data_IF_621131039314
#
_entry.id   IF_621131039314
#
_cell.length_a   1.000
_cell.length_b   1.000
_cell.length_c   1.000
_cell.angle_alpha   90.00
_cell.angle_beta   90.00
_cell.angle_gamma   90.00
#
_symmetry.space_group_name_H-M   'P 1'
#
loop_
_entity.id
_entity.type
_entity.pdbx_description
1 polymer ?
#
# COMPACT_ATOMS: atom_id res chain seq x y z
N UNK A 1 -63.99 21.49 63.85
CA UNK A 1 -65.04 22.35 63.66
C UNK A 1 -64.68 22.40 61.91
N UNK A 2 -65.89 22.17 61.00
CA UNK A 2 -66.00 21.85 59.53
C UNK A 2 -65.11 21.27 58.91
N UNK A 3 -65.34 19.50 58.72
CA UNK A 3 -66.43 18.86 57.65
C UNK A 3 -66.95 19.58 56.47
N UNK A 4 -66.19 18.45 55.29
CA UNK A 4 -66.99 17.33 54.56
C UNK A 4 -65.96 17.20 53.53
N UNK A 5 -65.51 15.64 53.95
CA UNK A 5 -66.37 14.42 52.85
C UNK A 5 -65.62 14.37 51.19
N UNK A 6 -65.52 13.40 50.56
CA UNK A 6 -65.90 12.17 50.39
C UNK A 6 -64.52 11.64 49.46
N UNK A 7 -64.16 10.22 49.69
CA UNK A 7 -64.32 8.75 48.73
C UNK A 7 -63.30 9.30 47.40
N UNK A 8 -62.57 8.40 47.14
CA UNK A 8 -62.62 6.97 46.94
C UNK A 8 -61.19 6.64 46.55
N UNK A 9 -61.46 5.49 47.22
CA UNK A 9 -59.49 4.16 46.70
C UNK A 9 -60.47 3.34 45.78
N UNK A 10 -60.18 3.02 45.03
CA UNK A 10 -59.41 1.67 43.81
C UNK A 10 -58.92 1.82 43.01
N UNK A 11 -58.25 0.70 43.39
CA UNK A 11 -57.14 -0.36 42.22
C UNK A 11 -57.92 -0.97 41.53
N UNK A 12 -57.28 -0.66 40.00
CA UNK A 12 -57.12 -1.45 39.00
C UNK A 12 -55.63 -1.74 38.49
N UNK A 13 -55.29 -3.01 38.10
CA UNK A 13 -54.73 -3.13 37.10
C UNK A 13 -55.15 -3.15 36.03
N UNK A 14 -54.53 -2.45 35.05
CA UNK A 14 -54.31 -2.45 33.13
C UNK A 14 -53.59 -1.83 32.86
N UNK A 15 -52.42 -2.48 32.05
CA UNK A 15 -51.67 -2.27 30.72
C UNK A 15 -51.70 -0.62 30.48
N UNK A 16 -50.35 -0.14 30.71
CA UNK A 16 -49.93 1.17 30.12
C UNK A 16 -48.40 0.78 29.45
N UNK A 17 -48.71 0.58 28.02
CA UNK A 17 -47.69 0.15 26.93
C UNK A 17 -46.19 0.80 27.44
N UNK A 18 -45.31 -0.06 26.93
CA UNK A 18 -44.22 0.14 26.60
C UNK A 18 -43.60 1.08 25.80
N UNK A 19 -43.73 2.57 25.86
CA UNK A 19 -43.57 3.76 24.87
C UNK A 19 -42.65 4.82 25.72
N UNK A 20 -41.87 5.01 26.37
CA UNK A 20 -40.82 6.15 26.70
C UNK A 20 -39.67 5.26 27.51
N UNK A 21 -38.70 5.14 26.62
CA UNK A 21 -37.49 5.18 26.54
C UNK A 21 -36.97 5.60 25.50
N UNK A 22 -36.37 7.57 25.64
CA UNK A 22 -36.39 7.79 25.10
C UNK A 22 -35.04 7.46 23.86
N UNK A 23 -35.54 7.49 22.94
CA UNK A 23 -34.05 7.25 21.97
C UNK A 23 -33.43 8.37 21.93
N UNK A 24 -32.26 8.18 22.51
CA UNK A 24 -31.03 8.90 21.81
C UNK A 24 -31.48 8.33 20.59
N UNK A 25 -31.64 9.31 19.49
CA UNK A 25 -31.08 9.30 18.14
C UNK A 25 -29.63 9.91 18.09
N UNK A 26 -28.64 9.38 18.03
CA UNK A 26 -27.42 9.39 17.37
C UNK A 26 -27.78 10.21 15.56
N UNK A 27 -27.96 11.12 15.37
CA UNK A 27 -27.54 11.31 13.84
C UNK A 27 -26.94 10.71 13.12
N UNK A 28 -26.92 9.42 12.77
CA UNK A 28 -26.27 8.55 12.00
C UNK A 28 -26.18 9.69 10.55
N UNK A 29 -25.46 10.97 10.88
CA UNK A 29 -25.16 11.25 9.36
C UNK A 29 -24.10 10.41 8.70
N UNK A 30 -24.48 9.43 7.74
CA UNK A 30 -23.26 8.61 7.05
C UNK A 30 -22.70 9.33 6.25
N UNK A 31 -22.37 10.79 6.28
CA UNK A 31 -21.41 11.31 5.24
C UNK A 31 -19.96 11.39 5.86
N UNK A 32 -18.83 11.12 5.38
CA UNK A 32 -17.69 11.18 5.82
C UNK A 32 -17.24 12.54 6.37
N UNK A 33 -16.34 12.37 7.43
CA UNK A 33 -16.03 13.73 8.55
C UNK A 33 -14.53 14.05 8.23
N UNK A 34 -14.33 15.18 7.17
CA UNK A 34 -12.86 15.66 7.06
C UNK A 34 -12.50 16.63 8.27
N UNK A 35 -11.26 15.72 9.10
CA UNK A 35 -10.75 16.24 10.54
C UNK A 35 -9.31 15.02 10.22
N UNK A 36 -8.26 16.32 11.24
CA UNK A 36 -7.03 14.97 11.47
C UNK A 36 -7.94 13.86 12.44
N UNK A 37 -8.07 12.79 12.29
CA UNK A 37 -8.24 11.71 13.07
C UNK A 37 -6.83 11.50 14.07
N UNK A 38 -7.49 11.41 15.33
CA UNK A 38 -6.08 11.00 16.21
C UNK A 38 -6.35 9.42 16.23
N UNK A 39 -5.08 8.96 17.10
CA UNK A 39 -4.88 7.47 16.98
C UNK A 39 -5.97 6.43 17.55
N UNK A 40 -6.85 7.06 18.50
CA UNK A 40 -8.27 6.22 18.70
C UNK A 40 -9.04 7.07 18.09
N UNK A 41 -9.76 7.51 17.45
CA UNK A 41 -10.76 7.86 15.94
C UNK A 41 -10.27 7.72 15.15
N UNK A 42 -8.93 7.65 14.56
CA UNK A 42 -8.88 6.30 13.57
C UNK A 42 -9.23 4.81 13.61
N UNK A 43 -8.88 4.12 14.58
CA UNK A 43 -9.07 3.11 15.18
C UNK A 43 -10.92 3.38 14.99
N UNK A 44 -11.14 3.84 15.73
CA UNK A 44 -13.15 3.87 15.74
C UNK A 44 -13.55 3.97 13.97
N UNK A 45 -13.00 4.56 13.49
CA UNK A 45 -13.30 5.06 11.87
C UNK A 45 -13.26 3.72 10.95
N UNK A 46 -11.99 3.16 11.34
CA UNK A 46 -11.74 2.01 10.51
C UNK A 46 -12.93 0.77 11.01
N UNK A 47 -13.33 0.82 12.12
CA UNK A 47 -14.10 0.10 13.13
C UNK A 47 -15.61 0.38 12.34
N UNK A 48 -15.90 1.36 12.04
CA UNK A 48 -17.47 1.84 11.42
C UNK A 48 -17.16 1.22 10.25
N UNK A 49 -16.47 1.71 9.75
CA UNK A 49 -16.06 1.35 7.81
C UNK A 49 -16.34 -0.20 7.97
N UNK A 50 -15.69 -0.87 8.77
CA UNK A 50 -15.45 -2.32 9.11
C UNK A 50 -17.12 -2.78 8.96
N UNK A 51 -18.01 -2.17 9.84
CA UNK A 51 -19.10 -2.35 10.56
C UNK A 51 -19.80 -1.97 9.14
N UNK A 52 -20.36 -1.39 8.33
CA UNK A 52 -20.84 -0.50 7.51
C UNK A 52 -20.20 -1.47 6.33
N UNK A 53 -19.21 -1.91 5.74
CA UNK A 53 -19.05 -3.10 5.04
C UNK A 53 -18.87 -4.70 5.42
N UNK A 54 -19.36 -5.38 6.32
CA UNK A 54 -18.73 -6.43 6.95
C UNK A 54 -18.10 -7.54 5.47
N UNK A 55 -18.93 -7.72 4.74
CA UNK A 55 -19.20 -8.92 3.52
C UNK A 55 -17.52 -8.98 2.36
N UNK A 56 -16.96 -7.28 2.59
CA UNK A 56 -15.93 -6.61 1.86
C UNK A 56 -15.01 -6.38 2.44
N UNK A 57 -14.63 -6.60 3.99
CA UNK A 57 -13.63 -5.86 4.66
C UNK A 57 -13.52 -6.82 6.30
N UNK A 58 -12.26 -6.26 6.68
CA UNK A 58 -11.45 -7.22 7.79
C UNK A 58 -10.56 -6.52 8.43
N UNK A 59 -10.56 -5.78 9.41
CA UNK A 59 -9.89 -5.33 10.47
C UNK A 59 -8.81 -6.54 11.07
N UNK A 60 -7.54 -6.39 11.05
CA UNK A 60 -6.78 -6.93 11.50
C UNK A 60 -5.26 -6.28 12.34
N UNK A 61 -4.34 -6.38 13.18
CA UNK A 61 -3.82 -5.83 13.98
C UNK A 61 -2.19 -6.10 13.65
N UNK A 62 -1.03 -5.66 12.74
CA UNK A 62 0.16 -6.39 12.69
C UNK A 62 0.55 -6.79 13.96
N UNK A 63 2.02 -7.52 14.22
CA UNK A 63 2.40 -8.70 15.15
C UNK A 63 3.04 -7.55 16.40
N UNK A 64 3.44 -6.60 16.05
CA UNK A 64 3.65 -5.26 16.97
C UNK A 64 2.86 -4.45 17.37
N UNK A 65 3.13 -3.54 18.30
CA UNK A 65 2.99 -2.36 18.57
C UNK A 65 3.53 -1.42 18.53
N UNK A 66 3.23 0.02 18.44
CA UNK A 66 4.09 1.28 18.24
C UNK A 66 4.61 0.93 19.99
N UNK A 67 6.12 1.86 19.61
CA UNK A 67 6.88 1.93 21.25
C UNK A 67 5.76 2.34 22.34
N UNK A 68 4.92 3.37 21.89
CA UNK A 68 4.05 3.79 23.25
C UNK A 68 2.85 2.76 22.81
N UNK A 69 2.61 1.71 22.38
CA UNK A 69 1.86 0.52 22.75
C UNK A 69 0.34 0.26 21.65
N UNK A 70 0.18 1.57 20.38
CA UNK A 70 -0.94 1.71 19.33
C UNK A 70 -0.82 0.79 18.08
N UNK A 71 -2.03 0.30 18.19
CA UNK A 71 -2.15 -1.08 17.24
C UNK A 71 -1.79 -0.48 15.94
N UNK A 72 -0.99 -1.22 15.22
CA UNK A 72 -0.71 -1.12 13.93
C UNK A 72 -1.44 -1.59 13.40
N UNK A 73 -2.81 -0.93 12.95
CA UNK A 73 -3.85 -1.47 12.22
C UNK A 73 -4.45 -1.53 10.58
N UNK A 74 -4.49 -2.33 10.75
CA UNK A 74 -4.45 -2.69 8.99
C UNK A 74 -6.33 -2.92 8.34
N UNK A 75 -7.06 -1.98 7.59
CA UNK A 75 -8.12 -2.93 7.10
C UNK A 75 -7.45 -3.34 5.75
N UNK A 76 -8.51 -4.55 5.62
CA UNK A 76 -8.42 -5.74 4.45
C UNK A 76 -9.81 -5.58 3.68
N UNK A 77 -9.67 -5.14 2.39
CA UNK A 77 -10.20 -4.72 1.44
C UNK A 77 -10.88 -5.83 0.19
N UNK A 78 -11.58 -6.58 0.03
CA UNK A 78 -11.73 -7.80 -0.82
C UNK A 78 -13.01 -8.64 -0.84
N UNK A 79 -13.79 -9.37 -1.77
CA UNK A 79 -14.89 -10.06 -1.59
C UNK A 79 -15.09 -11.00 -0.96
N UNK A 80 -13.83 -11.68 -1.01
CA UNK A 80 -13.19 -12.97 0.07
C UNK A 80 -12.36 -12.30 1.04
N UNK A 81 -12.68 -11.35 2.14
CA UNK A 81 -12.14 -11.18 3.31
C UNK A 81 -11.18 -12.26 4.16
N UNK A 82 -9.70 -12.13 4.88
CA UNK A 82 -9.11 -12.98 5.49
C UNK A 82 -8.57 -14.31 4.84
N UNK A 83 -9.31 -14.39 3.27
CA UNK A 83 -8.53 -15.62 2.87
C UNK A 83 -7.57 -15.13 1.54
N UNK A 84 -6.59 -15.62 1.46
CA UNK A 84 -5.83 -15.37 -0.20
C UNK A 84 -6.54 -16.40 -1.61
N UNK A 85 -6.86 -15.63 -2.05
CA UNK A 85 -7.58 -16.56 -3.45
C UNK A 85 -6.55 -16.27 -4.60
N UNK A 86 -6.57 -17.61 -5.46
CA UNK A 86 -5.94 -18.09 -6.00
C UNK A 86 -6.02 -16.95 -6.89
N UNK A 87 -4.95 -16.64 -7.58
CA UNK A 87 -4.35 -15.64 -9.22
C UNK A 87 -4.71 -14.14 -8.39
N UNK A 88 -5.51 -13.89 -7.59
CA UNK A 88 -5.73 -12.40 -6.93
C UNK A 88 -4.29 -11.85 -6.26
N UNK A 89 -4.14 -10.56 -7.07
CA UNK A 89 -3.12 -9.86 -6.59
C UNK A 89 -3.66 -9.28 -5.42
N UNK A 90 -1.99 -9.24 -4.43
CA UNK A 90 -2.38 -8.67 -3.52
C UNK A 90 -1.87 -7.28 -2.75
N UNK A 91 -2.86 -6.27 -2.48
CA UNK A 91 -1.71 -4.58 -2.98
C UNK A 91 -2.04 -3.82 -1.73
N UNK A 92 -0.66 -3.30 -1.22
CA UNK A 92 -0.47 -2.52 -0.17
C UNK A 92 -0.32 -1.22 0.20
N UNK A 93 -1.17 -0.22 0.61
CA UNK A 93 -0.85 0.79 0.89
C UNK A 93 -0.94 1.54 2.14
N UNK A 94 0.55 2.28 2.72
CA UNK A 94 0.46 2.51 4.10
C UNK A 94 1.31 3.97 4.01
N UNK A 95 0.93 4.76 4.96
CA UNK A 95 1.13 6.40 4.99
C UNK A 95 1.41 6.41 6.97
N UNK A 96 1.97 7.47 6.49
CA UNK A 96 2.60 8.22 7.80
C UNK A 96 3.22 7.18 9.04
N UNK A 97 4.68 6.67 8.03
CA UNK A 97 5.38 6.44 8.68
C UNK A 97 5.95 7.30 9.25
N UNK A 98 6.50 8.60 8.79
CA UNK A 98 6.36 9.38 9.35
C UNK A 98 5.33 10.42 10.04
N UNK A 99 5.60 10.68 10.91
CA UNK A 99 4.43 10.94 12.44
C UNK A 99 4.02 12.24 11.65
N UNK A 100 4.68 13.21 11.36
CA UNK A 100 3.98 14.86 11.16
C UNK A 100 3.82 14.79 9.34
N UNK A 101 3.53 13.56 8.57
CA UNK A 101 3.71 13.64 7.47
C UNK A 101 2.31 13.23 7.36
N UNK A 102 0.77 14.31 7.37
CA UNK A 102 -0.41 13.44 7.91
C UNK A 102 -1.46 13.61 6.34
N UNK A 103 -1.17 14.05 5.60
CA UNK A 103 -2.18 14.18 4.71
C UNK A 103 -2.23 11.97 3.87
N UNK A 104 -1.31 11.63 4.12
CA UNK A 104 -1.47 10.94 3.68
C UNK A 104 -2.42 9.67 4.07
N UNK A 105 -2.41 9.93 5.80
CA UNK A 105 -3.20 8.98 6.85
C UNK A 105 -4.89 9.31 6.80
N UNK A 106 -4.89 10.65 6.17
CA UNK A 106 -6.55 11.07 5.75
C UNK A 106 -6.82 10.74 4.66
N UNK A 107 -5.70 10.79 3.74
CA UNK A 107 -6.10 10.04 2.59
C UNK A 107 -6.65 8.46 2.43
N UNK A 108 -5.80 7.80 3.11
CA UNK A 108 -5.94 6.54 3.29
C UNK A 108 -7.18 5.65 4.33
N UNK A 109 -7.90 7.16 5.18
CA UNK A 109 -9.25 6.77 5.91
C UNK A 109 -10.26 6.97 4.57
N UNK A 110 -10.06 8.08 4.58
CA UNK A 110 -10.94 8.49 2.98
C UNK A 110 -11.31 7.49 2.33
N UNK A 111 -10.19 6.82 1.27
CA UNK A 111 -9.90 5.74 0.56
C UNK A 111 -10.94 4.65 0.90
N UNK A 112 -10.28 4.44 2.45
CA UNK A 112 -11.52 3.34 2.70
C UNK A 112 -12.53 3.25 2.80
N UNK A 113 -13.61 4.63 3.15
CA UNK A 113 -14.44 4.50 3.16
C UNK A 113 -15.08 5.05 1.94
N UNK A 114 -14.83 5.60 1.14
CA UNK A 114 -14.86 5.87 -0.53
C UNK A 114 -15.05 4.52 -1.31
N UNK A 115 -14.44 3.55 -0.80
CA UNK A 115 -14.29 2.29 -1.40
C UNK A 115 -15.73 1.26 -1.19
N UNK A 116 -15.86 1.37 0.53
CA UNK A 116 -16.90 0.67 0.89
C UNK A 116 -18.26 1.66 0.61
N UNK A 117 -18.54 2.65 0.39
CA UNK A 117 -19.63 3.90 0.13
C UNK A 117 -20.11 2.99 -1.26
N UNK A 118 -19.10 3.02 -2.25
CA UNK A 118 -19.48 3.01 -3.47
C UNK A 118 -19.86 2.06 -3.96
N UNK A 119 -18.68 0.51 -2.91
CA UNK A 119 -19.21 -0.89 -2.61
C UNK A 119 -21.23 -0.76 -2.80
N UNK A 120 -21.56 -0.27 -1.54
CA UNK A 120 -22.49 -0.57 -1.42
C UNK A 120 -23.77 -0.07 -2.15
N UNK A 121 -22.96 1.01 -3.89
CA UNK A 121 -23.72 2.18 -4.04
C UNK A 121 -23.74 1.02 -5.52
N UNK A 122 -23.00 -0.11 -5.82
CA UNK A 122 -23.07 -1.00 -6.91
C UNK A 122 -22.30 -0.09 -7.74
N UNK A 123 -21.20 0.27 -7.45
CA UNK A 123 -20.33 1.19 -8.75
C UNK A 123 -19.59 -0.25 -9.03
N UNK A 124 -19.89 -0.28 -10.63
CA UNK A 124 -19.64 -1.06 -11.51
C UNK A 124 -17.93 -1.24 -11.25
N UNK A 125 -17.26 -0.39 -10.94
CA UNK A 125 -15.73 0.14 -11.07
C UNK A 125 -14.88 -0.76 -9.85
N UNK A 126 -15.33 -0.34 -8.38
CA UNK A 126 -15.52 -0.28 -7.29
C UNK A 126 -15.44 -2.37 -7.20
N UNK A 127 -16.28 -2.72 -7.49
CA UNK A 127 -17.10 -4.07 -7.23
C UNK A 127 -16.28 -4.93 -8.27
N UNK A 128 -15.83 -4.46 -9.05
CA UNK A 128 -14.61 -4.81 -10.53
C UNK A 128 -13.27 -5.28 -9.43
N UNK A 129 -12.97 -3.82 -8.98
CA UNK A 129 -11.81 -3.53 -8.53
C UNK A 129 -12.03 -4.92 -6.99
N UNK A 130 -12.53 -5.09 -6.23
CA UNK A 130 -12.39 -5.85 -5.05
C UNK A 130 -12.55 -7.62 -5.27
N UNK A 131 -13.56 -7.25 -6.40
CA UNK A 131 -13.72 -8.94 -6.85
C UNK A 131 -12.07 -9.19 -7.68
N UNK A 132 -11.22 -8.50 -7.99
CA UNK A 132 -9.74 -8.94 -8.46
C UNK A 132 -9.00 -8.82 -7.92
N UNK A 133 -8.90 -8.00 -6.88
CA UNK A 133 -7.85 -7.27 -5.99
C UNK A 133 -8.03 -7.68 -4.10
N UNK A 134 -7.00 -8.05 -3.50
CA UNK A 134 -7.11 -8.09 -2.56
C UNK A 134 -6.16 -6.78 -1.71
N UNK A 135 -6.80 -5.64 -1.38
CA UNK A 135 -6.36 -4.13 -0.85
C UNK A 135 -6.22 -4.22 0.38
N UNK A 136 -5.12 -3.91 0.86
CA UNK A 136 -4.62 -3.64 2.47
C UNK A 136 -4.27 -2.18 2.55
N UNK A 137 -5.15 -1.50 3.18
CA UNK A 137 -4.91 0.00 3.63
C UNK A 137 -4.04 0.23 5.18
N UNK A 138 -3.03 0.58 5.37
CA UNK A 138 -2.03 1.32 6.97
C UNK A 138 -2.42 2.34 6.91
N UNK A 139 -3.10 3.08 7.77
CA UNK A 139 -3.58 4.71 7.69
C UNK A 139 -1.98 5.07 8.32
N UNK A 140 -1.68 4.42 9.36
CA UNK A 140 -0.38 4.98 9.79
C UNK A 140 0.18 3.76 10.40
N UNK A 141 1.92 4.10 9.90
CA UNK A 141 2.51 3.21 10.33
C UNK A 141 3.54 3.69 12.10
N UNK A 142 3.23 5.14 11.96
CA UNK A 142 4.00 5.73 12.73
C UNK A 142 2.99 6.82 13.85
N UNK A 143 2.47 6.18 14.92
CA UNK A 143 1.07 6.32 15.54
C UNK A 143 1.56 7.60 16.03
N UNK A 144 2.98 7.20 17.22
CA UNK A 144 3.58 8.09 18.13
C UNK A 144 3.96 9.34 17.84
N UNK A 145 4.97 9.12 16.35
CA UNK A 145 5.63 10.02 15.91
C UNK A 145 4.41 11.58 15.53
N UNK A 146 2.97 10.73 15.38
CA UNK A 146 1.71 11.01 14.58
C UNK A 146 0.98 12.20 16.92
N UNK A 147 1.19 11.95 17.47
CA UNK A 147 0.84 11.83 18.98
C UNK A 147 1.60 13.41 18.61
N UNK A 148 2.98 12.86 18.63
CA UNK A 148 3.85 14.32 18.73
C UNK A 148 3.95 15.39 17.88
N UNK A 149 3.57 15.49 16.53
CA UNK A 149 3.20 16.28 15.55
C UNK A 149 1.80 17.22 16.13
N UNK A 150 0.65 16.25 16.15
CA UNK A 150 -0.72 16.66 16.27
C UNK A 150 -0.80 17.51 17.80
N UNK A 151 0.11 17.41 18.80
CA UNK A 151 0.13 18.45 19.80
C UNK A 151 1.08 19.38 19.72
N UNK A 152 1.39 19.68 18.48
CA UNK A 152 2.57 20.62 18.49
C UNK A 152 2.65 21.16 16.93
N UNK A 153 0.94 20.96 16.18
CA UNK A 153 0.67 20.69 14.73
C UNK A 153 1.08 22.85 14.27
N UNK A 154 0.94 23.62 15.13
CA UNK A 154 1.13 25.39 14.99
C UNK A 154 3.19 25.74 15.58
N UNK A 155 3.45 24.12 15.70
CA UNK A 155 4.98 24.56 15.93
C UNK A 155 5.08 25.06 13.78
N UNK A 156 6.59 25.68 13.63
CA UNK A 156 7.13 25.15 12.45
C UNK A 156 8.32 24.72 12.41
N UNK A 157 8.98 23.82 13.42
CA UNK A 157 9.53 22.77 13.52
C UNK A 157 9.39 21.71 12.27
N UNK A 158 10.46 21.50 11.05
CA UNK A 158 9.97 20.69 10.02
C UNK A 158 9.92 19.18 10.82
N UNK A 159 10.79 19.17 11.74
CA UNK A 159 10.95 17.43 11.98
C UNK A 159 10.40 17.19 13.59
N UNK A 160 9.73 18.03 14.09
CA UNK A 160 8.64 17.69 15.25
C UNK A 160 7.89 16.30 14.89
N UNK A 161 7.76 15.37 15.79
CA UNK A 161 6.47 14.05 14.95
C UNK A 161 7.11 13.24 13.96
N UNK A 162 8.51 13.56 13.29
CA UNK A 162 8.31 12.62 12.19
C UNK A 162 9.77 11.10 12.31
N UNK A 163 10.20 11.39 13.26
CA UNK A 163 10.67 10.39 14.34
C UNK A 163 9.38 9.61 14.59
N UNK A 164 10.21 8.15 15.05
CA UNK A 164 9.51 7.44 16.13
C UNK A 164 9.24 7.56 17.64
N UNK A 165 8.52 6.97 18.74
CA UNK A 165 8.57 7.77 20.13
C UNK A 165 10.35 7.85 20.64
N UNK A 166 11.28 6.85 19.70
CA UNK A 166 12.73 6.49 20.15
C UNK A 166 13.40 7.73 19.68
N UNK A 167 13.14 8.27 18.63
CA UNK A 167 13.74 9.11 17.82
C UNK A 167 14.13 8.81 16.58
N UNK A 168 14.09 7.72 16.38
CA UNK A 168 14.27 6.77 14.89
C UNK A 168 13.45 7.36 14.09
N UNK A 169 14.24 7.63 12.58
CA UNK A 169 13.09 7.79 11.28
C UNK A 169 13.63 6.30 10.70
N UNK A 170 12.14 5.88 10.93
CA UNK A 170 11.29 4.82 10.24
C UNK A 170 11.82 4.25 9.03
N UNK A 171 12.12 5.24 8.07
CA UNK A 171 12.48 5.34 6.62
C UNK A 171 13.62 5.13 6.50
N UNK A 172 14.52 5.21 7.71
CA UNK A 172 16.12 4.65 7.45
C UNK A 172 16.33 3.27 8.22
N UNK A 173 15.49 2.77 8.83
CA UNK A 173 15.36 2.15 10.00
C UNK A 173 14.88 0.80 9.50
N UNK A 174 14.60 0.25 8.02
CA UNK A 174 15.00 -1.00 7.30
C UNK A 174 16.51 -1.68 7.04
N UNK A 175 16.48 -3.00 7.08
CA UNK A 175 17.39 -3.44 6.44
C UNK A 175 17.98 -3.08 5.20
N UNK A 176 19.21 -2.82 5.07
CA UNK A 176 19.73 -1.64 4.27
C UNK A 176 19.78 -3.12 3.00
N UNK A 177 19.23 -3.62 2.14
CA UNK A 177 19.75 -4.58 0.78
C UNK A 177 20.15 -3.93 -0.12
N UNK A 178 20.30 -2.34 -0.67
CA UNK A 178 21.40 -1.62 -1.58
C UNK A 178 22.86 -2.13 -1.86
N UNK A 179 23.49 -2.18 -0.81
CA UNK A 179 24.65 -2.61 -0.32
C UNK A 179 24.74 -4.12 -0.58
N UNK A 180 23.86 -4.67 -0.89
CA UNK A 180 23.92 -5.90 -0.97
C UNK A 180 23.83 -6.18 -2.33
N UNK A 181 22.75 -5.67 -2.84
CA UNK A 181 22.52 -5.59 -4.38
C UNK A 181 23.81 -5.22 -4.63
N UNK A 182 24.31 -3.86 -4.94
CA UNK A 182 25.37 -3.03 -5.17
C UNK A 182 27.20 -3.78 -5.86
N UNK A 183 26.66 -4.45 -4.22
CA UNK A 183 28.22 -5.11 -4.10
C UNK A 183 28.44 -6.68 -4.89
N UNK A 184 26.88 -7.42 -5.45
CA UNK A 184 26.96 -8.45 -5.95
C UNK A 184 26.99 -9.83 -4.95
N UNK A 185 26.22 -9.23 -3.58
CA UNK A 185 26.35 -10.50 -2.29
C UNK A 185 25.73 -11.22 -2.57
N UNK A 186 26.19 -12.71 -1.77
CA UNK A 186 25.56 -13.15 -2.07
C UNK A 186 24.05 -13.75 -0.60
N UNK A 187 23.48 -14.69 -1.01
CA UNK A 187 22.56 -14.73 0.10
C UNK A 187 22.51 -14.88 1.32
N UNK A 188 23.86 -15.11 1.47
CA UNK A 188 24.15 -15.09 2.82
C UNK A 188 24.41 -13.76 3.63
N UNK A 189 25.12 -12.71 2.57
CA UNK A 189 24.93 -11.53 3.25
C UNK A 189 23.86 -10.68 3.11
N UNK A 190 22.80 -11.10 2.58
CA UNK A 190 21.09 -10.79 2.33
C UNK A 190 20.54 -11.09 3.58
N UNK A 191 20.68 -12.50 4.09
CA UNK A 191 20.28 -12.80 5.46
C UNK A 191 20.90 -12.33 6.70
N UNK A 192 21.90 -12.30 6.42
CA UNK A 192 22.77 -11.59 7.54
C UNK A 192 22.60 -10.16 7.95
N UNK A 193 22.18 -8.91 6.52
CA UNK A 193 21.64 -7.67 6.74
C UNK A 193 20.41 -8.25 7.43
N UNK A 194 19.19 -8.85 6.87
CA UNK A 194 18.17 -8.94 7.98
C UNK A 194 18.21 -9.36 9.47
N UNK A 195 19.15 -10.10 9.67
CA UNK A 195 19.10 -10.79 10.78
C UNK A 195 19.67 -10.07 12.01
N UNK A 196 20.90 -9.25 11.54
CA UNK A 196 21.64 -8.85 12.25
C UNK A 196 21.31 -7.43 12.90
N UNK A 197 20.30 -6.68 11.88
CA UNK A 197 19.53 -5.89 11.85
C UNK A 197 18.97 -5.08 13.30
N UNK A 198 18.97 -4.03 14.32
CA UNK A 198 17.80 -4.31 14.94
C UNK A 198 17.07 -2.77 14.67
N UNK A 199 15.89 -3.29 13.65
CA UNK A 199 14.68 -2.79 14.08
C UNK A 199 13.90 -2.25 14.91
N UNK A 200 13.62 -0.88 14.84
CA UNK A 200 12.02 -0.17 15.47
C UNK A 200 11.22 -1.64 15.52
N UNK A 201 9.93 -1.59 16.61
CA UNK A 201 9.10 -2.44 16.79
C UNK A 201 8.19 -1.88 15.34
N UNK A 202 7.72 -0.84 15.13
CA UNK A 202 7.21 -0.61 13.68
C UNK A 202 7.71 -1.30 12.15
N UNK A 203 9.05 -0.93 12.19
CA UNK A 203 9.62 -1.96 11.28
C UNK A 203 9.56 -2.82 11.66
N UNK A 204 9.83 -3.91 12.04
CA UNK A 204 10.04 -5.31 12.75
C UNK A 204 8.38 -5.76 11.98
N UNK A 205 6.75 -4.93 12.26
CA UNK A 205 6.03 -5.35 11.75
C UNK A 205 5.68 -5.32 10.79
N UNK A 206 6.03 -4.39 9.97
CA UNK A 206 6.30 -4.32 8.36
C UNK A 206 7.04 -5.10 7.80
N UNK A 207 8.10 -5.55 8.46
CA UNK A 207 8.69 -6.35 7.68
C UNK A 207 8.53 -7.78 7.93
N UNK A 208 7.89 -8.25 8.45
CA UNK A 208 7.29 -9.50 9.02
C UNK A 208 6.13 -9.22 8.05
N UNK A 209 5.63 -8.57 8.09
CA UNK A 209 4.04 -8.02 7.14
C UNK A 209 4.14 -8.50 5.48
N UNK A 210 5.52 -7.77 5.15
CA UNK A 210 5.88 -8.00 3.84
C UNK A 210 6.44 -9.23 3.66
N UNK A 211 7.41 -9.78 4.41
CA UNK A 211 7.89 -11.35 4.02
C UNK A 211 6.85 -12.31 4.09
N UNK A 212 5.62 -12.51 4.93
CA UNK A 212 4.65 -12.70 4.89
C UNK A 212 3.53 -13.23 4.20
N UNK A 213 3.13 -12.25 3.03
CA UNK A 213 2.02 -12.02 2.39
C UNK A 213 2.61 -11.77 0.84
N UNK A 214 2.00 -12.66 -0.18
CA UNK A 214 2.83 -12.35 -1.82
C UNK A 214 2.32 -11.10 -2.22
N UNK A 215 2.74 -9.95 -1.33
CA UNK A 215 2.30 -8.58 -1.73
C UNK A 215 2.76 -8.33 -3.32
N UNK A 216 2.12 -7.68 -4.42
CA UNK A 216 2.54 -7.76 -5.67
C UNK A 216 2.78 -6.09 -5.89
N UNK A 217 1.78 -5.55 -5.26
CA UNK A 217 2.11 -3.45 -5.46
C UNK A 217 1.93 -3.17 -4.44
N UNK A 218 2.73 -1.85 -4.24
CA UNK A 218 2.44 -0.70 -2.64
C UNK A 218 3.38 0.35 -3.38
N UNK A 219 2.34 0.97 -2.51
CA UNK A 219 2.70 2.60 -2.42
C UNK A 219 2.79 2.63 -0.71
N UNK A 220 3.91 3.70 -0.25
CA UNK A 220 4.21 4.33 1.11
C UNK A 220 4.22 6.17 0.68
N UNK A 221 3.34 6.78 1.20
CA UNK A 221 2.42 7.97 1.37
C UNK A 221 2.92 8.98 2.27
N UNK A 222 4.11 9.81 1.72
CA UNK A 222 5.13 10.90 2.56
C UNK A 222 3.96 12.39 2.30
N UNK A 223 4.65 13.18 2.66
CA UNK A 223 4.60 14.85 2.71
C UNK A 223 5.78 15.24 2.49
N UNK A 224 5.67 16.74 2.45
CA UNK A 224 6.97 17.56 2.29
C UNK A 224 7.68 17.97 0.39
N UNK A 225 6.78 17.29 -0.19
CA UNK A 225 6.97 17.58 -1.62
C UNK A 225 5.96 17.08 -2.43
N UNK A 226 5.93 17.14 -3.78
CA UNK A 226 4.55 16.74 -4.71
C UNK A 226 5.14 16.19 -5.85
N UNK A 227 5.28 14.69 -5.43
CA UNK A 227 6.34 13.73 -6.74
C UNK A 227 5.73 12.35 -6.32
N UNK A 228 5.86 11.77 -6.89
CA UNK A 228 6.22 9.91 -7.10
C UNK A 228 7.14 9.71 -7.56
N UNK A 229 7.82 9.33 -6.05
CA UNK A 229 9.46 8.80 -6.67
C UNK A 229 9.55 6.97 -6.37
N UNK A 230 10.46 6.23 -7.29
CA UNK A 230 10.80 5.29 -7.42
C UNK A 230 12.05 4.83 -7.07
N UNK A 231 12.38 3.20 -6.90
CA UNK A 231 13.73 2.83 -7.15
C UNK A 231 14.75 3.24 -7.87
N UNK A 232 15.79 2.86 -7.42
CA UNK A 232 16.65 2.89 -6.40
C UNK A 232 16.77 4.06 -5.51
N UNK A 233 16.06 4.14 -4.41
CA UNK A 233 16.61 5.51 -3.74
C UNK A 233 18.04 5.44 -3.05
N UNK A 234 18.75 4.43 -3.35
CA UNK A 234 20.26 4.99 -2.53
C UNK A 234 21.07 4.86 -3.50
N UNK A 235 22.38 5.80 -3.65
CA UNK A 235 23.07 5.85 -4.41
C UNK A 235 24.38 4.66 -3.81
N UNK A 236 24.98 3.85 -5.53
CA UNK A 236 25.85 2.69 -4.75
C UNK A 236 27.33 3.61 -4.61
N UNK A 237 27.72 4.80 -4.74
CA UNK A 237 28.76 5.01 -4.56
C UNK A 237 28.79 6.11 -3.31
N UNK A 238 27.58 6.22 -2.75
CA UNK A 238 27.35 7.05 -1.34
C UNK A 238 27.19 8.29 -2.01
N UNK A 239 27.45 9.34 -3.07
CA UNK A 239 27.16 10.45 -3.51
C UNK A 239 25.41 10.86 -3.22
N UNK A 240 25.81 12.26 -2.70
CA UNK A 240 24.60 12.53 -2.11
C UNK A 240 23.28 12.39 -3.12
N UNK A 241 23.30 12.39 -4.43
CA UNK A 241 21.95 12.09 -5.23
C UNK A 241 23.17 11.45 -6.61
N UNK A 242 22.27 10.49 -7.18
CA UNK A 242 22.74 10.06 -8.89
C UNK A 242 21.92 9.41 -9.24
N UNK A 243 21.14 9.64 -10.28
CA UNK A 243 20.00 8.75 -10.83
C UNK A 243 20.63 7.03 -10.63
N UNK A 244 19.73 6.25 -10.26
CA UNK A 244 20.18 5.02 -9.93
C UNK A 244 18.94 3.84 -10.10
N UNK A 245 19.26 3.21 -11.67
CA UNK A 245 17.77 2.79 -12.11
C UNK A 245 17.47 1.14 -11.28
N UNK A 246 16.57 0.45 -11.39
CA UNK A 246 16.83 -0.66 -10.78
C UNK A 246 16.29 -1.71 -11.99
N UNK A 247 16.97 -2.93 -12.26
CA UNK A 247 16.48 -3.52 -13.37
C UNK A 247 15.06 -3.43 -14.41
N UNK A 248 14.07 -3.20 -13.30
CA UNK A 248 13.09 -2.77 -13.47
C UNK A 248 12.14 -1.27 -13.69
N UNK A 249 13.00 -0.35 -13.85
CA UNK A 249 13.54 1.00 -13.86
C UNK A 249 11.80 1.27 -15.10
N UNK A 250 12.14 1.01 -16.15
CA UNK A 250 10.95 1.33 -17.18
C UNK A 250 9.31 1.07 -16.38
N UNK A 251 8.86 0.13 -15.70
CA UNK A 251 8.08 -0.65 -15.16
C UNK A 251 7.62 0.46 -14.04
N UNK A 252 8.87 0.64 -13.16
CA UNK A 252 8.74 1.58 -11.71
C UNK A 252 8.32 3.21 -12.38
N UNK A 253 8.90 3.40 -13.50
CA UNK A 253 8.32 4.96 -14.48
C UNK A 253 6.89 4.71 -14.51
N UNK A 254 6.62 3.65 -15.40
CA UNK A 254 5.24 3.62 -15.35
C UNK A 254 4.10 3.42 -14.65
N UNK A 255 4.37 3.23 -12.82
CA UNK A 255 3.46 2.85 -11.65
C UNK A 255 3.46 4.12 -11.13
N UNK A 256 4.78 4.88 -11.33
CA UNK A 256 4.69 6.42 -11.04
C UNK A 256 3.86 7.74 -11.75
N UNK A 257 4.13 7.03 -13.04
CA UNK A 257 3.57 8.08 -14.13
C UNK A 257 2.11 7.60 -13.95
N UNK A 258 1.56 6.72 -13.55
CA UNK A 258 0.05 6.08 -13.49
C UNK A 258 -0.36 7.44 -12.16
N UNK A 259 0.56 7.22 -11.47
CA UNK A 259 -0.12 7.97 -9.69
C UNK A 259 -0.08 9.42 -10.57
N UNK A 260 0.70 9.98 -10.49
CA UNK A 260 1.36 11.46 -11.29
C UNK A 260 0.80 12.35 -12.41
N UNK A 261 -0.15 11.37 -13.40
CA UNK A 261 -0.70 11.56 -14.66
C UNK A 261 -2.02 11.86 -13.99
N UNK A 262 -2.48 11.16 -12.89
CA UNK A 262 -3.92 11.26 -12.24
C UNK A 262 -4.25 12.00 -11.60
N UNK A 263 -3.05 12.45 -11.25
CA UNK A 263 -3.27 13.38 -9.64
C UNK A 263 -3.38 14.67 -10.32
N UNK A 264 -4.18 15.48 -10.09
CA UNK A 264 -4.97 16.65 -10.34
C UNK A 264 -4.12 17.72 -10.47
N UNK A 265 -2.79 17.76 -10.00
CA UNK A 265 -2.02 18.98 -9.75
C UNK A 265 -0.28 18.78 -9.49
N UNK A 266 0.21 17.04 -9.79
CA UNK A 266 1.61 16.28 -9.18
C UNK A 266 2.09 16.84 -10.66
N UNK A 267 1.64 16.78 -11.77
CA UNK A 267 2.05 16.96 -13.04
C UNK A 267 2.33 18.29 -13.88
N UNK A 268 1.51 19.15 -12.42
CA UNK A 268 1.36 21.01 -12.80
C UNK A 268 2.43 21.66 -12.47
N UNK A 269 2.92 22.43 -13.16
CA UNK A 269 4.11 23.96 -12.64
C UNK A 269 3.73 24.49 -11.86
N UNK A 270 2.28 24.74 -11.99
CA UNK A 270 1.72 25.88 -10.60
C UNK A 270 1.90 25.53 -9.61
N UNK A 271 1.82 24.13 -9.12
CA UNK A 271 1.56 23.59 -7.75
C UNK A 271 2.38 23.12 -7.45
N UNK A 272 3.70 23.55 -8.20
CA UNK A 272 5.15 23.06 -7.49
C UNK A 272 5.50 23.49 -6.06
N UNK A 273 6.16 22.61 -5.25
CA UNK A 273 7.02 23.61 -3.70
C UNK A 273 7.87 23.99 -4.15
N UNK A 274 7.66 25.77 -3.70
CA UNK A 274 9.04 26.59 -3.50
C UNK A 274 10.61 26.16 -3.76
N UNK A 275 10.77 25.24 -2.72
CA UNK A 275 12.42 24.66 -2.49
C UNK A 275 12.36 23.63 -3.56
N UNK A 276 12.09 22.74 -3.74
CA UNK A 276 12.57 21.53 -4.44
C UNK A 276 12.40 21.71 -5.87
N UNK A 277 12.95 20.36 -6.40
CA UNK A 277 13.44 20.47 -7.98
C UNK A 277 12.47 20.15 -8.40
N UNK A 278 12.10 20.99 -9.95
CA UNK A 278 11.58 20.79 -10.97
C UNK A 278 10.80 19.44 -11.49
N UNK A 279 10.31 18.45 -10.83
CA UNK A 279 9.71 16.73 -11.03
C UNK A 279 8.43 17.51 -12.19
N UNK A 280 7.97 18.44 -12.63
CA UNK A 280 7.15 19.04 -13.27
C UNK A 280 7.87 18.13 -15.03
N UNK A 281 9.26 18.68 -14.90
CA UNK A 281 10.02 18.07 -16.30
C UNK A 281 10.04 16.48 -16.75
N UNK A 282 9.73 15.95 -15.70
CA UNK A 282 9.66 14.40 -15.57
C UNK A 282 8.01 13.79 -15.78
N UNK A 283 6.81 15.02 -15.48
CA UNK A 283 5.38 14.35 -15.22
C UNK A 283 5.30 14.20 -14.21
N UNK A 284 5.87 15.33 -12.90
CA UNK A 284 5.57 14.62 -11.51
C UNK A 284 6.48 13.52 -10.83
N UNK A 285 7.21 13.17 -11.88
CA UNK A 285 7.69 11.75 -11.28
C UNK A 285 9.57 11.93 -10.68
N UNK A 286 10.28 11.17 -10.10
CA UNK A 286 11.85 11.04 -9.68
C UNK A 286 12.12 9.79 -9.26
N UNK A 287 13.53 9.56 -10.10
CA UNK A 287 14.52 8.18 -9.07
C UNK A 287 14.53 8.91 -7.94
N UNK A 288 14.93 8.30 -6.68
CA UNK A 288 14.90 8.68 -5.43
C UNK A 288 16.41 8.81 -5.06
N UNK A 289 17.51 8.09 -5.32
CA UNK A 289 18.86 8.43 -5.72
C UNK A 289 18.92 9.92 -6.57
N UNK A 290 18.31 10.03 -7.13
CA UNK A 290 18.39 10.87 -8.42
C UNK A 290 17.73 12.71 -7.86
N UNK A 291 17.11 12.43 -6.93
CA UNK A 291 16.41 13.19 -5.79
C UNK A 291 17.56 13.74 -4.43
N UNK A 292 17.44 12.74 -3.73
CA UNK A 292 18.32 12.28 -2.82
C UNK A 292 18.73 11.16 -2.43
N UNK A 293 19.88 10.60 -2.00
CA UNK A 293 19.85 9.53 -1.41
C UNK A 293 19.89 9.03 -0.19
N UNK A 294 19.01 7.39 -0.06
CA UNK A 294 18.26 7.24 1.09
C UNK A 294 18.62 5.58 1.70
N UNK A 295 19.18 5.36 2.24
CA UNK A 295 19.76 4.40 2.88
C UNK A 295 18.71 3.97 3.34
N UNK A 296 18.50 2.65 3.93
CA UNK A 296 17.56 1.58 4.89
C UNK A 296 15.94 2.01 4.68
N UNK A 297 15.55 1.98 3.62
CA UNK A 297 14.57 2.78 3.32
C UNK A 297 13.16 1.40 3.10
N UNK A 298 12.11 2.06 3.40
CA UNK A 298 11.47 1.00 3.13
C UNK A 298 10.70 0.15 1.50
N UNK A 299 11.05 1.48 0.66
CA UNK A 299 10.45 0.99 -0.56
C UNK A 299 11.55 -0.33 -1.21
N UNK A 300 12.68 0.06 -1.03
CA UNK A 300 13.65 -0.49 -1.37
C UNK A 300 13.67 -1.98 -1.16
N UNK A 301 13.78 -2.06 0.06
CA UNK A 301 13.42 -2.81 1.44
C UNK A 301 12.03 -3.92 0.14
N UNK A 302 11.06 -3.64 0.17
CA UNK A 302 9.90 -4.42 -0.72
C UNK A 302 10.62 -5.03 -1.73
N UNK A 303 11.25 -3.90 -2.91
CA UNK A 303 11.71 -4.46 -3.77
C UNK A 303 12.95 -5.95 -4.13
N UNK A 304 13.61 -5.54 -2.66
CA UNK A 304 14.89 -6.56 -2.86
C UNK A 304 14.45 -7.90 -1.88
N UNK A 305 14.01 -7.50 -0.81
CA UNK A 305 13.49 -8.67 -0.17
C UNK A 305 12.27 -10.00 -0.40
N UNK A 306 11.27 -9.17 -1.02
CA UNK A 306 9.98 -9.36 -1.57
C UNK A 306 9.65 -9.31 -3.24
N UNK A 307 8.74 -9.79 -3.56
CA UNK A 307 8.13 -9.82 -5.03
C UNK A 307 7.63 -8.48 -5.01
N UNK A 308 7.19 -7.79 -4.00
CA UNK A 308 6.50 -5.95 -4.24
C UNK A 308 7.42 -5.06 -5.04
N UNK A 309 6.72 -4.77 -5.53
CA UNK A 309 7.17 -3.42 -6.39
C UNK A 309 6.95 -2.38 -5.45
N UNK A 310 7.36 -1.67 -4.45
CA UNK A 310 6.90 -0.08 -3.99
C UNK A 310 7.47 1.10 -4.85
N UNK A 311 6.41 2.17 -4.31
CA UNK A 311 6.99 3.65 -5.24
C UNK A 311 6.58 4.62 -3.38
N UNK A 312 6.95 5.58 -3.75
CA UNK A 312 7.20 6.36 -2.63
C UNK A 312 6.44 7.24 -3.06
N UNK A 313 4.96 8.32 -2.60
CA UNK A 313 3.79 9.17 -3.21
C UNK A 313 4.31 10.26 -1.98
N UNK A 314 5.13 11.54 -2.76
CA UNK A 314 4.99 12.85 -1.85
C UNK A 314 3.73 13.28 -2.55
N UNK A 315 2.91 13.45 -1.48
CA UNK A 315 1.77 14.04 -1.71
C UNK A 315 1.11 16.10 -1.54
N UNK A 316 2.07 16.38 -0.95
CA UNK A 316 2.14 17.94 -1.05
C UNK A 316 2.71 18.32 -0.33
N UNK A 317 3.23 19.72 -0.50
CA UNK A 317 4.31 20.75 0.46
C UNK A 317 4.09 20.81 1.61
N UNK A 318 3.07 20.68 2.49
CA UNK A 318 2.50 21.18 3.28
C UNK A 318 2.43 19.42 4.28
N UNK A 319 3.43 19.19 5.29
CA UNK A 319 3.52 17.93 5.51
C UNK A 319 2.18 17.82 6.51
N UNK A 320 1.85 18.80 7.30
CA UNK A 320 0.72 18.74 8.47
C UNK A 320 -0.42 19.65 7.48
N UNK A 321 -1.27 19.24 6.51
CA UNK A 321 -2.17 20.85 5.98
C UNK A 321 -3.03 20.87 7.15
N UNK A 322 -3.80 21.89 7.07
CA UNK A 322 -4.91 22.72 7.76
C UNK A 322 -5.96 21.54 7.22
N UNK A 323 -7.01 21.40 8.09
CA UNK A 323 -8.24 20.52 7.56
C UNK A 323 -9.35 20.91 6.51
N UNK A 324 -9.21 22.85 6.42
CA UNK A 324 -9.88 23.17 4.89
C UNK A 324 -9.46 22.51 3.70
N UNK A 325 -8.22 21.96 3.51
CA UNK A 325 -7.80 21.17 2.48
C UNK A 325 -8.01 20.23 2.20
N UNK A 326 -8.23 19.27 3.19
CA UNK A 326 -8.19 17.76 3.50
C UNK A 326 -9.54 17.41 1.99
N UNK A 327 -10.74 18.19 1.72
CA UNK A 327 -11.79 17.40 0.37
C UNK A 327 -11.22 18.22 -0.87
N UNK A 328 -10.08 19.10 -0.85
CA UNK A 328 -9.68 19.30 -1.87
C UNK A 328 -8.61 18.08 -2.00
N UNK A 329 -7.55 17.94 -1.13
CA UNK A 329 -7.09 16.76 -1.65
C UNK A 329 -6.87 15.29 -2.07
N UNK A 330 -8.34 15.33 -1.44
CA UNK A 330 -9.16 14.01 -1.53
C UNK A 330 -9.30 14.61 -3.15
N UNK A 331 -9.99 15.00 -3.48
CA UNK A 331 -10.11 15.21 -4.80
C UNK A 331 -8.89 15.02 -5.89
N UNK A 332 -7.71 15.76 -5.61
CA UNK A 332 -6.58 15.62 -6.36
C UNK A 332 -5.84 14.06 -5.97
N UNK A 333 -6.25 13.26 -5.12
CA UNK A 333 -5.47 12.00 -4.92
C UNK A 333 -6.56 10.89 -5.43
N UNK A 334 -7.67 11.45 -5.52
CA UNK A 334 -9.01 9.83 -5.50
C UNK A 334 -8.69 8.88 -6.69
N UNK A 335 -8.65 9.34 -7.93
CA UNK A 335 -8.70 8.82 -9.32
C UNK A 335 -6.98 8.22 -9.55
N UNK A 336 -5.94 8.98 -8.67
CA UNK A 336 -4.74 8.30 -8.84
C UNK A 336 -4.54 7.12 -8.11
N UNK A 337 -4.78 7.32 -6.46
CA UNK A 337 -4.96 5.89 -5.67
C UNK A 337 -5.44 4.62 -6.47
N UNK A 338 -6.78 5.12 -7.39
CA UNK A 338 -7.51 4.05 -7.43
C UNK A 338 -6.78 3.50 -8.67
N UNK A 339 -6.35 4.11 -9.56
CA UNK A 339 -5.75 3.90 -10.65
C UNK A 339 -4.51 3.40 -10.73
N UNK A 340 -3.41 3.45 -9.65
CA UNK A 340 -2.24 2.97 -8.82
C UNK A 340 -2.86 1.87 -8.59
N UNK A 341 -4.14 1.11 -7.68
CA UNK A 341 -4.13 -0.04 -7.30
C UNK A 341 -4.41 -0.60 -8.59
N UNK A 342 -5.04 -0.55 -9.52
CA UNK A 342 -5.41 -1.15 -10.64
C UNK A 342 -4.36 -1.82 -11.69
N UNK A 343 -2.83 -1.17 -11.18
CA UNK A 343 -1.97 -1.36 -11.88
C UNK A 343 -0.89 -2.78 -11.63
N UNK A 344 -2.04 -3.39 -10.10
CA UNK A 344 -1.52 -4.69 -10.25
C UNK A 344 -2.04 -5.64 -11.03
N UNK A 345 -2.68 -5.19 -11.95
CA UNK A 345 -3.21 -6.42 -13.02
C UNK A 345 -2.37 -5.89 -14.24
N UNK A 346 -1.23 -5.49 -14.54
CA UNK A 346 -0.34 -5.20 -15.51
C UNK A 346 0.33 -6.49 -15.80
N UNK A 347 1.34 -6.68 -16.89
CA UNK A 347 1.94 -7.29 -17.01
C UNK A 347 1.49 -9.46 -17.02
N UNK A 348 2.33 -9.68 -16.64
CA UNK A 348 1.78 -11.48 -16.38
C UNK A 348 1.72 -11.96 -15.12
N UNK A 349 0.54 -13.05 -14.78
CA UNK A 349 0.80 -14.06 -13.76
C UNK A 349 0.15 -15.21 -14.08
N UNK A 350 0.32 -16.53 -12.98
CA UNK A 350 0.28 -17.59 -13.53
C UNK A 350 0.74 -18.49 -12.62
N UNK A 351 0.52 -20.06 -12.84
CA UNK A 351 1.09 -21.34 -11.79
C UNK A 351 1.86 -21.98 -12.86
N UNK A 352 3.13 -21.90 -11.42
CA UNK A 352 4.19 -23.14 -11.75
C UNK A 352 4.15 -24.27 -11.40
N UNK A 353 3.62 -25.48 -11.88
CA UNK A 353 3.22 -26.73 -11.55
C UNK A 353 4.38 -27.89 -12.48
N UNK A 354 3.87 -28.95 -11.31
CA UNK A 354 4.56 -30.59 -11.95
C UNK A 354 3.77 -31.03 -12.98
N UNK A 355 4.39 -31.69 -13.42
CA UNK A 355 3.68 -32.78 -14.57
C UNK A 355 2.75 -34.13 -14.04
N UNK A 356 2.42 -33.57 -12.76
CA UNK A 356 1.38 -34.24 -12.46
C UNK A 356 -0.47 -33.39 -11.40
N UNK A 357 0.09 -32.18 -11.67
CA UNK A 357 -0.19 -30.99 -11.52
C UNK A 357 -0.66 -30.31 -10.07
N UNK A 358 0.55 -30.98 -9.30
CA UNK A 358 1.13 -30.11 -7.90
C UNK A 358 1.78 -28.54 -7.98
N UNK A 359 1.22 -27.96 -7.52
CA UNK A 359 1.95 -26.35 -7.35
C UNK A 359 3.34 -26.72 -6.66
N UNK A 360 4.26 -25.41 -7.47
CA UNK A 360 6.00 -25.76 -7.47
C UNK A 360 6.33 -24.93 -6.24
N UNK A 361 6.33 -24.53 -4.89
CA UNK A 361 6.66 -23.54 -4.63
C UNK A 361 8.40 -23.02 -4.40
N UNK A 362 8.25 -21.77 -4.78
CA UNK A 362 9.83 -20.77 -4.82
C UNK A 362 10.29 -21.53 -6.17
N UNK A 363 9.84 -21.43 -7.44
CA UNK A 363 9.89 -21.63 -8.56
C UNK A 363 10.70 -20.44 -9.35
N UNK A 364 11.35 -19.88 -9.79
CA UNK A 364 12.10 -18.93 -9.66
C UNK A 364 11.55 -18.55 -11.62
N UNK A 365 11.10 -17.08 -11.52
CA UNK A 365 10.65 -16.48 -12.86
C UNK A 365 11.48 -15.42 -13.23
N UNK A 366 12.40 -15.70 -14.37
CA UNK A 366 13.42 -14.52 -15.21
C UNK A 366 13.02 -14.45 -16.41
N UNK A 367 12.94 -13.00 -16.61
CA UNK A 367 12.45 -12.16 -17.78
C UNK A 367 13.47 -11.46 -18.36
N UNK A 368 13.50 -11.76 -19.68
CA UNK A 368 14.03 -11.15 -20.66
C UNK A 368 13.63 -10.42 -21.75
N UNK A 369 13.78 -8.62 -21.87
CA UNK A 369 12.93 -8.46 -22.73
C UNK A 369 13.22 -8.56 -24.19
N UNK A 370 12.02 -8.44 -25.16
CA UNK A 370 12.78 -9.25 -26.58
C UNK A 370 12.28 -7.99 -27.50
N UNK A 371 11.60 -6.93 -26.81
CA UNK A 371 10.34 -6.11 -27.82
C UNK A 371 11.82 -5.25 -28.85
N UNK A 372 10.92 -4.84 -29.92
CA UNK A 372 11.78 -4.49 -30.52
C UNK A 372 13.17 -4.92 -30.81
N UNK A 373 13.26 -6.03 -31.13
CA UNK A 373 14.93 -6.89 -30.85
C UNK A 373 15.92 -6.30 -29.84
N UNK A 374 15.05 -5.74 -28.91
CA UNK A 374 15.87 -5.50 -27.52
C UNK A 374 16.72 -6.98 -27.12
N UNK A 375 17.90 -7.20 -26.08
CA UNK A 375 18.06 -8.40 -25.42
C UNK A 375 18.83 -8.37 -24.56
N UNK A 376 17.54 -7.66 -23.25
CA UNK A 376 18.17 -7.41 -22.00
C UNK A 376 17.61 -8.02 -21.08
N UNK A 377 18.25 -8.93 -20.34
CA UNK A 377 17.91 -9.86 -19.16
C UNK A 377 17.18 -8.77 -18.00
N UNK A 378 15.88 -9.02 -17.50
CA UNK A 378 15.67 -8.05 -15.94
C UNK A 378 16.27 -8.86 -15.00
N UNK A 379 17.53 -8.29 -14.76
CA UNK A 379 18.04 -8.65 -13.58
C UNK A 379 17.29 -8.57 -12.09
N UNK A 380 16.32 -9.54 -11.68
CA UNK A 380 15.46 -8.90 -10.88
C UNK A 380 14.58 -10.19 -11.20
N UNK A 381 14.44 -11.07 -10.56
CA UNK A 381 13.69 -12.45 -10.63
C UNK A 381 12.75 -12.45 -9.50
N UNK A 382 11.45 -13.43 -10.18
CA UNK A 382 10.73 -13.48 -8.86
C UNK A 382 10.66 -14.79 -8.09
N UNK A 383 10.19 -14.93 -7.32
CA UNK A 383 9.74 -16.50 -6.79
C UNK A 383 7.84 -16.78 -6.64
N UNK A 384 8.02 -18.26 -6.70
CA UNK A 384 6.35 -18.79 -6.81
C UNK A 384 6.18 -18.74 -4.95
N UNK A 385 4.52 -18.21 -4.71
CA UNK A 385 4.16 -18.59 -4.01
C UNK A 385 3.95 -20.30 -3.34
N UNK A 386 3.92 -20.71 -2.26
CA UNK A 386 2.93 -22.54 -1.59
C UNK A 386 2.39 -22.71 -2.82
N UNK A 387 1.25 -22.10 -3.42
CA UNK A 387 0.18 -22.68 -4.13
C UNK A 387 0.69 -22.40 -5.74
N UNK A 388 2.07 -22.41 -5.99
CA UNK A 388 2.86 -21.88 -7.27
C UNK A 388 2.37 -20.40 -7.94
N UNK A 389 2.13 -20.09 -7.75
CA UNK A 389 1.19 -18.41 -8.06
C UNK A 389 2.62 -17.61 -8.19
N UNK A 390 2.47 -16.58 -9.31
CA UNK A 390 3.72 -15.66 -9.13
C UNK A 390 2.93 -14.61 -10.27
N UNK A 391 2.85 -13.03 -9.57
CA UNK A 391 2.91 -12.40 -10.46
C UNK A 391 3.88 -10.99 -10.43
N UNK A 392 3.96 -10.98 -12.30
CA UNK A 392 5.41 -10.03 -12.85
C UNK A 392 4.74 -9.08 -13.52
N UNK A 393 4.94 -7.50 -12.84
CA UNK A 393 4.42 -6.57 -13.19
C UNK A 393 5.59 -6.36 -14.38
N UNK A 394 5.22 -5.98 -15.79
CA UNK A 394 5.63 -5.49 -17.39
C UNK A 394 5.12 -4.74 -17.63
N UNK A 395 6.01 -3.58 -18.37
CA UNK A 395 5.08 -2.44 -19.26
C UNK A 395 4.71 -3.85 -20.64
N UNK A 396 4.24 -2.89 -21.63
CA UNK A 396 3.52 -3.42 -23.29
C UNK A 396 4.95 -3.94 -23.58
N UNK A 397 5.03 -4.61 -24.37
CA UNK A 397 6.28 -5.42 -24.34
C UNK A 397 6.15 -7.04 -25.28
N UNK A 398 7.35 -7.16 -26.03
CA UNK A 398 7.83 -8.86 -25.92
C UNK A 398 8.38 -9.37 -25.21
N UNK A 399 8.40 -10.10 -24.58
CA UNK A 399 9.37 -10.81 -23.37
C UNK A 399 9.46 -12.50 -23.52
N UNK A 400 10.84 -12.96 -23.36
CA UNK A 400 10.88 -14.17 -22.75
C UNK A 400 10.84 -14.47 -21.48
N UNK A 401 9.77 -15.40 -20.93
CA UNK A 401 9.94 -15.77 -19.36
C UNK A 401 10.42 -17.47 -19.47
N UNK A 402 11.11 -17.23 -18.58
CA UNK A 402 11.58 -18.78 -18.00
C UNK A 402 11.33 -18.82 -16.35
N UNK A 403 10.55 -20.32 -16.71
CA UNK A 403 9.98 -20.67 -15.29
C UNK A 403 11.28 -22.01 -14.93
N UNK A 404 12.08 -21.56 -13.52
CA UNK A 404 13.04 -22.61 -13.18
C UNK A 404 12.71 -23.23 -11.78
N UNK A 405 13.25 -24.66 -11.28
CA UNK A 405 13.00 -24.87 -10.09
C UNK A 405 14.35 -26.15 -9.68
N UNK A 406 15.00 -26.20 -9.24
CA UNK A 406 16.28 -27.00 -8.69
C UNK A 406 15.48 -28.65 -8.56
N UNK A 407 15.94 -29.43 -9.69
CA UNK A 407 15.74 -30.78 -9.87
C UNK A 407 14.72 -30.94 -11.03
N UNK A 408 14.29 -29.99 -11.80
CA UNK A 408 12.96 -29.67 -12.92
C UNK A 408 14.07 -28.77 -14.20
N UNK A 409 13.20 -29.39 -15.26
CA UNK A 409 13.50 -29.31 -16.54
C UNK A 409 13.07 -27.33 -16.62
N UNK A 410 13.82 -26.54 -16.99
CA UNK A 410 13.12 -25.42 -17.44
C UNK A 410 12.59 -25.26 -18.60
N UNK A 411 11.67 -24.30 -18.02
CA UNK A 411 10.44 -23.86 -19.52
C UNK A 411 10.66 -22.44 -19.94
N UNK A 412 10.91 -22.39 -21.09
CA UNK A 412 10.47 -20.69 -21.66
C UNK A 412 9.42 -20.80 -22.38
N UNK A 413 8.58 -19.65 -22.42
CA UNK A 413 7.37 -18.77 -23.31
C UNK A 413 7.80 -17.84 -23.93
N UNK A 414 7.83 -16.89 -24.85
CA UNK A 414 7.50 -16.19 -25.44
C UNK A 414 5.82 -15.26 -25.13
N UNK A 415 6.08 -14.25 -24.46
CA UNK A 415 4.52 -13.52 -24.73
C UNK A 415 4.67 -12.22 -24.91
N UNK A 416 3.80 -11.57 -25.26
CA UNK A 416 3.26 -10.78 -25.63
C UNK A 416 1.91 -10.08 -25.06
N UNK A 417 2.74 -8.37 -24.15
CA UNK A 417 1.67 -7.61 -23.22
C UNK A 417 1.86 -6.77 -24.64
N UNK A 418 0.10 -6.42 -24.72
CA UNK A 418 -0.43 -5.49 -25.37
C UNK A 418 -0.24 -3.80 -24.43
N UNK A 419 -0.23 -2.81 -25.35
CA UNK A 419 -0.64 -1.37 -24.84
C UNK A 419 -2.42 -1.69 -24.37
N UNK A 420 -2.95 -1.29 -23.29
CA UNK A 420 -4.05 -1.45 -22.80
C UNK A 420 -4.63 -0.14 -22.95
N UNK A 421 -5.98 0.30 -23.79
CA UNK A 421 -6.85 1.38 -23.72
C UNK A 421 -6.99 1.73 -22.32
N UNK A 422 -7.55 2.74 -21.71
CA UNK A 422 -8.09 3.16 -19.73
C UNK A 422 -9.25 2.11 -19.51
N UNK A 423 -9.95 1.59 -20.81
CA UNK A 423 -11.00 0.47 -20.29
C UNK A 423 -10.66 -0.75 -20.54
N UNK A 424 -9.54 -1.18 -20.45
CA UNK A 424 -9.10 -2.52 -20.74
C UNK A 424 -7.90 -3.23 -19.74
N UNK A 425 -7.79 -2.41 -18.49
CA UNK A 425 -6.91 -3.19 -17.84
C UNK A 425 -7.34 -4.38 -16.80
N UNK A 426 -7.88 -5.23 -17.50
CA UNK A 426 -9.06 -6.11 -16.76
C UNK A 426 -8.10 -7.10 -16.08
N UNK A 427 -7.05 -7.74 -16.83
CA UNK A 427 -6.60 -8.79 -16.33
C UNK A 427 -4.53 -8.77 -16.79
N UNK A 428 -4.09 -8.72 -16.05
CA UNK A 428 -2.86 -9.68 -16.37
C UNK A 428 -2.82 -10.81 -17.63
N UNK A 429 -2.22 -11.17 -18.29
CA UNK A 429 -1.75 -11.86 -18.91
C UNK A 429 -1.88 -13.49 -18.77
N UNK A 430 -2.37 -14.52 -18.93
CA UNK A 430 -2.15 -15.97 -17.85
C UNK A 430 -1.14 -16.85 -18.70
N UNK A 431 0.01 -16.54 -17.74
CA UNK A 431 1.03 -17.32 -18.03
C UNK A 431 1.39 -18.61 -17.32
N UNK A 432 0.96 -19.67 -17.55
CA UNK A 432 1.26 -20.98 -16.65
C UNK A 432 2.40 -21.40 -16.86
N UNK A 433 2.93 -22.33 -16.60
CA UNK A 433 4.47 -23.30 -16.22
C UNK A 433 4.25 -24.60 -15.89
N UNK A 434 4.59 -26.12 -16.61
CA UNK A 434 4.10 -27.43 -16.68
C UNK A 434 5.82 -27.72 -16.46
N UNK A 435 6.58 -28.17 -15.55
CA UNK A 435 8.06 -28.47 -15.10
C UNK A 435 8.07 -29.32 -15.22
N UNK A 436 9.07 -30.35 -15.67
CA UNK A 436 8.91 -31.78 -15.46
C UNK A 436 10.10 -32.10 -14.74
N UNK A 437 9.92 -32.68 -14.03
CA UNK A 437 11.13 -33.54 -12.81
C UNK A 437 12.44 -34.20 -13.92
N UNK A 438 13.86 -33.72 -13.40
CA UNK A 438 14.76 -34.67 -13.93
C UNK A 438 14.29 -36.46 -13.87
N UNK A 439 14.04 -37.39 -14.77
CA UNK A 439 14.94 -38.39 -14.62
C UNK A 439 15.93 -38.70 -14.79
N UNK A 440 16.73 -39.35 -13.27
CA UNK A 440 18.32 -39.96 -13.33
C UNK A 440 17.99 -41.65 -13.71
#
# INVERSE_FOLDING_TARGET
MGHFNILVLLLVCSIITLNQLGQCRQSDDDHYVYKHHNNLELNVLLQKINTKCPSISRLYQLTERSVNGWPLTVIELSTNPGQHQLLVPEVKIVANMHGNEVLGREMLLRLADYICTEYLNNNKDIVQLLNRTRIHIMPSMNPDGWDIAANNYRSSDWLLGRANLNGVDLNRDFPDLDVVEFRKGNKEDFVSSLVNHQMQPETRAIVQWILTNPFVLSANLHGGALVANYPYDETPDGSTNTYTPSPDDQTFKHLARTYASNHKTMAKQSSRCDNDEDFTKQGGITNGAAWYSVAGGMQDFNYLASNCFEITLELGCQKFPPIEKLPVEWENNREALISFIKQAHIGIKGLVRDSNGYSIDGAIIRVQNITNGENRVINHDLTTTSDGEYWRLLTPGVYEVMATKQNYIPEIKTVVIKPKSSEQNEHAEIVNFNLKKFYY
#
